data_IF_019809161870
#
_entry.id   IF_019809161870
#
_cell.length_a   1.000
_cell.length_b   1.000
_cell.length_c   1.000
_cell.angle_alpha   90.00
_cell.angle_beta   90.00
_cell.angle_gamma   90.00
#
_symmetry.space_group_name_H-M   'P 1'
#
loop_
_entity.id
_entity.type
_entity.pdbx_description
1 polymer ?
#
# COMPACT_ATOMS: atom_id res chain seq x y z
N UNK A 1 10.92 -9.09 -0.99
CA UNK A 1 9.90 -7.86 -1.12
C UNK A 1 10.53 -6.90 -1.75
N UNK A 2 10.13 -5.93 -2.27
CA UNK A 2 10.20 -4.57 -2.88
C UNK A 2 10.75 -3.91 -1.60
N UNK A 3 11.24 -2.59 -2.24
CA UNK A 3 12.06 -1.83 -0.84
C UNK A 3 10.41 -1.02 -0.07
N UNK A 4 10.80 -0.89 1.31
CA UNK A 4 9.94 -0.09 2.06
C UNK A 4 9.09 1.26 1.21
N UNK A 5 9.88 1.81 0.64
CA UNK A 5 9.78 3.05 0.04
C UNK A 5 8.47 2.75 -0.98
N UNK A 6 8.19 1.59 -1.90
CA UNK A 6 7.25 1.33 -2.97
C UNK A 6 6.60 0.71 -2.33
N UNK A 7 6.30 -0.10 -1.38
CA UNK A 7 4.85 -0.07 -0.41
C UNK A 7 4.19 1.06 0.27
N UNK A 8 4.82 2.34 0.43
CA UNK A 8 4.38 3.45 0.98
C UNK A 8 3.83 4.15 -0.33
N UNK A 9 5.01 4.38 -1.38
CA UNK A 9 4.61 5.04 -2.60
C UNK A 9 3.19 4.16 -3.27
N UNK A 10 3.13 3.07 -3.32
CA UNK A 10 1.86 2.27 -3.81
C UNK A 10 0.13 2.50 -2.76
N UNK A 11 0.93 2.51 -1.34
CA UNK A 11 -0.15 3.43 -0.57
C UNK A 11 -1.07 4.43 -0.70
N UNK A 12 0.30 5.34 -1.08
CA UNK A 12 -0.42 6.98 -1.61
C UNK A 12 -1.26 7.31 -2.80
N UNK A 13 -0.52 5.78 -4.03
CA UNK A 13 -1.30 6.17 -5.04
C UNK A 13 -2.69 5.51 -4.93
N UNK A 14 -3.04 4.25 -4.30
CA UNK A 14 -4.20 4.01 -3.92
C UNK A 14 -5.02 5.41 -2.93
N UNK A 15 -4.43 6.01 -2.09
CA UNK A 15 -4.88 7.17 -1.27
C UNK A 15 -5.44 8.32 -2.11
N UNK A 16 -5.08 8.21 -3.03
CA UNK A 16 -4.96 9.54 -4.21
C UNK A 16 -6.24 9.54 -5.00
N UNK A 17 -6.72 8.27 -5.16
CA UNK A 17 -8.00 7.38 -5.69
C UNK A 17 -8.91 7.96 -4.48
N UNK A 18 -8.73 6.76 -3.52
CA UNK A 18 -9.92 6.24 -2.43
C UNK A 18 -10.12 7.72 -1.43
N UNK A 19 -9.67 8.20 -1.08
CA UNK A 19 -9.62 9.66 -0.04
C UNK A 19 -9.29 11.12 -0.08
N UNK A 20 -10.42 11.96 -0.56
CA UNK A 20 -9.97 13.01 -0.34
C UNK A 20 -10.39 14.43 0.47
N UNK A 21 -10.24 15.84 0.54
CA UNK A 21 -10.94 16.62 1.47
C UNK A 21 -9.27 17.12 2.10
N UNK A 22 -9.70 18.02 3.24
CA UNK A 22 -8.32 18.21 3.67
C UNK A 22 -7.67 17.55 4.44
N UNK A 23 -8.15 16.32 5.46
CA UNK A 23 -7.66 15.64 6.19
C UNK A 23 -6.88 14.33 5.37
N UNK A 24 -6.85 14.56 4.12
CA UNK A 24 -6.16 13.61 2.88
C UNK A 24 -4.85 12.94 3.16
N UNK A 25 -3.92 13.95 3.71
CA UNK A 25 -2.18 13.77 3.42
C UNK A 25 -2.55 12.52 5.07
N UNK A 26 -2.63 13.40 6.11
CA UNK A 26 -2.59 12.68 7.07
C UNK A 26 -3.29 11.11 7.01
N UNK A 27 -4.60 11.00 6.43
CA UNK A 27 -4.68 9.41 6.11
C UNK A 27 -4.00 9.04 5.31
N UNK A 28 -3.96 9.48 4.05
CA UNK A 28 -2.77 8.66 3.21
C UNK A 28 -1.09 8.44 3.72
N UNK A 29 -0.56 9.29 4.88
CA UNK A 29 0.66 8.87 5.55
C UNK A 29 0.16 7.57 6.56
N UNK A 30 -0.63 7.37 7.12
CA UNK A 30 -1.68 6.48 7.82
C UNK A 30 -1.84 5.04 7.13
N UNK A 31 -2.26 5.34 5.95
CA UNK A 31 -2.22 4.21 4.95
C UNK A 31 -0.84 3.76 4.23
N UNK A 32 0.22 4.54 4.28
CA UNK A 32 1.68 4.22 3.63
C UNK A 32 2.63 3.67 5.28
N UNK A 33 2.16 3.94 6.17
CA UNK A 33 2.87 3.16 7.34
C UNK A 33 1.63 1.72 7.63
N UNK A 34 0.48 1.47 7.37
CA UNK A 34 -0.30 0.20 6.92
C UNK A 34 0.30 -0.61 6.03
N UNK A 35 1.15 -0.14 5.02
CA UNK A 35 1.26 -0.74 4.01
C UNK A 35 2.69 -1.35 4.18
N UNK A 36 3.33 -0.88 5.21
CA UNK A 36 4.80 -1.25 5.69
C UNK A 36 5.20 -1.97 6.56
N UNK A 37 3.85 -1.94 7.64
CA UNK A 37 3.60 -3.01 8.74
C UNK A 37 3.76 -4.37 8.61
N UNK A 38 3.54 -5.04 7.08
CA UNK A 38 4.21 -6.06 7.45
C UNK A 38 5.19 -6.67 7.87
N UNK A 39 5.95 -6.10 6.79
CA UNK A 39 6.87 -6.29 7.01
C UNK A 39 8.50 -6.29 8.03
N UNK A 40 7.48 -5.78 8.93
CA UNK A 40 7.93 -6.07 10.66
C UNK A 40 8.08 -7.27 11.17
N UNK A 41 7.17 -8.55 9.82
CA UNK A 41 7.61 -9.99 10.04
C UNK A 41 9.19 -10.38 10.16
N UNK A 42 9.91 -9.18 9.39
CA UNK A 42 11.44 -10.03 9.69
C UNK A 42 12.01 -9.69 11.24
N UNK A 43 11.05 -9.23 12.02
CA UNK A 43 11.57 -9.59 13.23
C UNK A 43 11.36 -11.33 14.03
N UNK A 44 10.71 -11.72 13.31
CA UNK A 44 10.67 -13.21 14.13
C UNK A 44 11.75 -14.25 13.54
N UNK A 45 12.94 -13.91 12.29
CA UNK A 45 13.60 -14.31 12.31
C UNK A 45 14.69 -14.22 13.72
N UNK A 46 14.65 -13.03 14.58
CA UNK A 46 15.36 -13.12 15.71
C UNK A 46 15.36 -13.94 17.03
N UNK A 47 13.71 -14.17 16.28
CA UNK A 47 12.97 -15.33 17.61
C UNK A 47 13.08 -16.73 16.61
N UNK A 48 14.33 -16.94 15.89
CA UNK A 48 14.34 -18.48 15.45
C UNK A 48 13.58 -18.91 14.41
N UNK A 49 12.23 -18.47 13.92
CA UNK A 49 11.29 -18.61 13.20
C UNK A 49 11.48 -18.67 11.62
N UNK A 50 11.65 -19.85 11.24
CA UNK A 50 12.09 -20.03 10.08
C UNK A 50 11.25 -19.55 8.90
N UNK A 51 11.37 -18.65 7.61
CA UNK A 51 10.64 -18.15 6.81
C UNK A 51 9.39 -19.03 6.65
N UNK A 52 9.77 -19.82 6.46
CA UNK A 52 8.06 -21.03 6.04
C UNK A 52 7.20 -20.71 7.00
N UNK A 53 7.53 -20.59 8.57
CA UNK A 53 6.42 -20.61 9.92
C UNK A 53 5.25 -19.71 8.95
N UNK A 54 4.11 -20.00 9.75
CA UNK A 54 2.66 -18.82 9.66
C UNK A 54 3.41 -17.75 10.19
N UNK A 55 4.01 -17.70 11.68
CA UNK A 55 4.60 -15.90 11.66
C UNK A 55 5.99 -15.86 11.35
N UNK A 56 6.29 -16.15 10.48
CA UNK A 56 7.91 -16.16 9.34
C UNK A 56 7.07 -15.41 8.53
N UNK A 57 8.56 -14.76 7.43
CA UNK A 57 8.55 -13.26 6.16
C UNK A 57 7.32 -14.14 5.05
N UNK A 58 6.74 -12.74 5.11
CA UNK A 58 5.57 -13.11 4.12
C UNK A 58 4.33 -14.36 4.45
N UNK A 59 4.55 -15.01 6.00
CA UNK A 59 3.18 -15.28 6.46
C UNK A 59 2.01 -14.70 6.96
N UNK A 60 1.18 -14.24 8.10
CA UNK A 60 0.07 -13.93 8.73
C UNK A 60 -0.01 -12.73 8.15
N UNK A 61 1.28 -11.76 8.59
CA UNK A 61 1.14 -10.28 8.17
C UNK A 61 1.26 -10.15 7.58
N UNK A 62 1.58 -10.76 5.92
CA UNK A 62 1.25 -10.61 4.59
C UNK A 62 -0.48 -11.07 3.98
N UNK A 63 -1.28 -11.74 5.21
CA UNK A 63 -2.85 -12.13 4.55
C UNK A 63 -3.26 -11.47 4.58
N UNK A 64 -4.56 -11.45 3.67
CA UNK A 64 -5.90 -11.10 3.39
C UNK A 64 -6.67 -10.23 4.85
N UNK A 65 -6.60 -11.48 5.66
CA UNK A 65 -6.99 -11.64 7.31
C UNK A 65 -6.39 -10.50 7.92
N UNK A 66 -4.89 -10.09 7.91
CA UNK A 66 -4.21 -9.25 8.65
C UNK A 66 -4.97 -8.00 8.48
N UNK A 67 -4.54 -7.84 6.77
CA UNK A 67 -5.08 -6.14 5.90
C UNK A 67 -6.66 -6.02 6.44
N UNK A 68 -7.35 -6.88 6.32
CA UNK A 68 -8.95 -6.90 6.92
C UNK A 68 -8.95 -6.52 8.59
N UNK A 69 -8.10 -7.40 9.28
CA UNK A 69 -7.66 -6.69 10.25
C UNK A 69 -7.35 -5.21 10.81
N UNK A 70 -6.22 -5.35 10.29
CA UNK A 70 -5.31 -3.63 10.46
C UNK A 70 -6.41 -2.50 9.97
N UNK A 71 -7.25 -2.71 8.70
CA UNK A 71 -8.00 -1.54 8.00
C UNK A 71 -8.95 -1.66 9.19
N UNK A 72 -9.61 -2.55 9.80
CA UNK A 72 -10.90 -2.30 11.12
C UNK A 72 -9.89 -1.62 11.86
N UNK A 73 -8.84 -1.85 12.18
CA UNK A 73 -7.94 -1.21 13.75
C UNK A 73 -8.30 0.15 13.10
N UNK A 74 -7.43 0.41 12.18
CA UNK A 74 -7.46 1.48 11.71
C UNK A 74 -8.67 2.40 11.30
N UNK A 75 -9.46 2.18 11.13
CA UNK A 75 -11.03 2.53 9.80
C UNK A 75 -11.77 3.53 11.26
N UNK A 76 -11.82 2.44 12.00
CA UNK A 76 -12.71 2.81 13.69
C UNK A 76 -12.03 4.02 14.24
N UNK A 77 -10.67 4.63 14.40
CA UNK A 77 -10.56 5.95 15.40
C UNK A 77 -10.27 6.44 14.25
N UNK A 78 -10.09 6.83 12.99
CA UNK A 78 -9.93 7.72 11.63
C UNK A 78 -11.39 7.98 11.28
N UNK A 79 -12.69 7.26 11.04
CA UNK A 79 -13.58 7.79 11.06
C UNK A 79 -14.40 8.60 12.35
N UNK A 80 -14.19 8.25 13.85
CA UNK A 80 -14.28 9.08 14.72
C UNK A 80 -13.64 10.53 14.81
N UNK A 81 -12.25 10.75 14.37
CA UNK A 81 -11.84 11.69 14.14
C UNK A 81 -11.95 13.22 12.93
N UNK A 82 -12.58 12.03 11.75
CA UNK A 82 -12.91 12.41 10.70
C UNK A 82 -14.49 11.79 10.06
N UNK A 83 -15.52 12.45 10.82
CA UNK A 83 -16.77 12.13 10.95
C UNK A 83 -17.58 12.08 9.31
N UNK A 84 -16.62 13.30 8.33
CA UNK A 84 -17.23 12.97 6.83
C UNK A 84 -16.65 12.14 5.65
N UNK A 85 -16.31 11.52 6.39
CA UNK A 85 -15.61 9.87 5.81
C UNK A 85 -16.56 8.60 6.02
N UNK A 86 -17.07 7.94 5.17
CA UNK A 86 -17.74 7.01 5.62
C UNK A 86 -16.87 5.60 5.92
N UNK A 87 -17.32 5.37 6.49
CA UNK A 87 -16.68 3.82 7.15
C UNK A 87 -16.04 3.00 5.99
N UNK A 88 -16.93 2.44 5.34
CA UNK A 88 -16.70 1.68 4.22
C UNK A 88 -15.60 2.35 3.31
N UNK A 89 -15.32 3.71 3.15
CA UNK A 89 -14.13 4.47 2.38
C UNK A 89 -12.96 4.07 3.00
N UNK A 90 -12.90 4.36 4.07
CA UNK A 90 -11.68 4.14 5.05
C UNK A 90 -11.28 2.84 5.32
N UNK A 91 -11.82 2.00 5.60
CA UNK A 91 -11.83 0.20 5.40
C UNK A 91 -11.33 -0.18 4.68
N UNK A 92 -11.93 0.32 3.44
CA UNK A 92 -11.60 0.07 1.91
C UNK A 92 -9.89 0.30 1.20
N UNK A 93 -9.84 1.60 2.01
CA UNK A 93 -8.53 2.24 1.38
C UNK A 93 -7.28 1.69 2.49
N UNK A 94 -7.41 1.47 3.74
CA UNK A 94 -6.90 0.31 4.63
C UNK A 94 -6.29 -0.83 4.25
N UNK A 95 -7.19 -1.43 3.61
CA UNK A 95 -7.18 -2.85 3.53
C UNK A 95 -6.86 -2.75 2.04
N UNK A 96 -6.80 -2.05 1.30
CA UNK A 96 -5.89 -1.80 0.00
C UNK A 96 -4.48 -1.52 0.10
N UNK A 97 -4.46 -0.69 0.79
CA UNK A 97 -2.59 -0.53 0.98
C UNK A 97 -2.25 -1.46 1.79
N UNK A 98 -3.37 -1.93 2.55
CA UNK A 98 -1.66 -3.05 3.47
C UNK A 98 -2.46 -4.42 2.31
N UNK A 99 -3.15 -4.50 1.90
CA UNK A 99 -2.78 -5.93 0.81
C UNK A 99 -2.51 -5.32 -0.72
N UNK A 100 -2.12 -4.56 -0.97
CA UNK A 100 -0.98 -3.87 -2.09
C UNK A 100 0.14 -4.38 -1.68
N UNK A 101 0.81 -4.42 -0.08
CA UNK A 101 1.79 -5.32 0.27
C UNK A 101 1.90 -6.48 -0.16
N UNK A 102 1.40 -7.27 0.20
CA UNK A 102 1.31 -8.90 -0.71
C UNK A 102 1.22 -8.87 -2.00
N UNK A 103 0.74 -8.56 -2.57
CA UNK A 103 0.43 -8.57 -4.20
C UNK A 103 1.71 -7.79 -4.84
N UNK A 104 2.57 -6.98 -3.96
CA UNK A 104 3.60 -6.09 -4.99
C UNK A 104 4.27 -7.14 -5.06
N UNK A 105 4.72 -8.07 -3.19
CA UNK A 105 5.68 -9.02 -2.61
C UNK A 105 5.55 -9.95 -3.80
N UNK A 106 4.38 -10.23 -3.85
CA UNK A 106 4.04 -11.76 -5.26
C UNK A 106 4.59 -11.92 -6.26
N UNK A 107 4.85 -10.20 -6.66
CA UNK A 107 5.59 -10.08 -8.03
C UNK A 107 6.82 -9.87 -8.04
N UNK A 108 7.11 -10.23 -6.81
CA UNK A 108 9.18 -10.30 -6.82
C UNK A 108 9.62 -11.47 -7.63
N UNK A 109 10.55 -11.48 -7.76
CA UNK A 109 11.77 -13.04 -8.68
C UNK A 109 12.29 -13.39 -7.36
N UNK A 110 11.96 -13.75 -5.95
CA UNK A 110 12.65 -14.22 -5.40
C UNK A 110 11.78 -13.99 -3.50
N UNK A 111 12.32 -14.97 -2.93
CA UNK A 111 12.19 -15.36 -1.34
C UNK A 111 10.51 -16.80 -1.62
N UNK A 112 9.61 -16.79 -0.84
CA UNK A 112 9.16 -18.24 -0.83
C UNK A 112 7.33 -17.90 -1.49
N UNK A 113 7.11 -16.94 -1.94
CA UNK A 113 5.94 -16.39 -2.11
C UNK A 113 5.13 -15.77 -0.90
N UNK A 114 4.04 -15.21 -0.94
CA UNK A 114 3.23 -14.98 -0.14
C UNK A 114 1.74 -15.56 0.57
N UNK A 115 1.77 -15.65 1.58
CA UNK A 115 0.87 -16.72 2.24
C UNK A 115 -0.39 -15.98 2.56
N UNK A 116 -1.12 -15.31 1.17
CA UNK A 116 -2.96 -14.65 1.36
C UNK A 116 -3.94 -15.66 2.07
N UNK A 117 -3.65 -16.57 2.08
CA UNK A 117 -4.66 -17.47 2.88
C UNK A 117 -4.51 -17.56 4.53
N UNK A 118 -3.42 -17.00 4.75
CA UNK A 118 -2.91 -17.45 6.23
C UNK A 118 -4.16 -16.74 7.46
N UNK A 119 -4.41 -17.52 8.43
CA UNK A 119 -3.89 -19.05 9.27
C UNK A 119 -4.70 -19.84 8.20
N UNK A 120 -5.66 -19.77 7.64
CA UNK A 120 -6.53 -21.11 7.11
C UNK A 120 -5.19 -22.34 5.99
N UNK A 121 -4.45 -21.61 5.33
CA UNK A 121 -3.80 -22.32 4.67
C UNK A 121 -2.45 -21.76 4.61
N UNK A 122 -1.14 -22.25 4.72
CA UNK A 122 0.14 -22.11 5.00
C UNK A 122 0.61 -22.57 3.49
N UNK A 123 -0.20 -22.22 2.12
CA UNK A 123 0.20 -22.14 0.80
C UNK A 123 0.23 -20.79 0.47
N UNK A 124 1.37 -20.98 -0.20
CA UNK A 124 2.51 -19.54 -0.80
C UNK A 124 2.24 -19.49 -2.49
N UNK A 125 1.94 -18.20 -2.68
CA UNK A 125 1.52 -17.80 -4.28
C UNK A 125 2.63 -16.64 -4.78
N UNK A 126 3.06 -16.83 -5.98
CA UNK A 126 3.53 -15.56 -6.81
C UNK A 126 2.72 -15.59 -7.67
N UNK A 127 2.90 -14.55 -7.99
CA UNK A 127 1.92 -13.77 -9.16
C UNK A 127 2.88 -14.24 -10.66
N UNK A 128 2.07 -15.14 -11.93
CA UNK A 128 2.88 -15.67 -13.01
C UNK A 128 4.18 -14.60 -13.59
N UNK A 129 3.65 -13.14 -13.42
CA UNK A 129 4.79 -12.30 -13.99
C UNK A 129 5.31 -11.85 -12.75
N UNK A 130 6.70 -11.74 -12.39
CA UNK A 130 7.61 -11.29 -11.52
C UNK A 130 8.69 -10.27 -11.73
N UNK A 131 8.18 -9.03 -12.53
CA UNK A 131 9.36 -8.14 -12.75
C UNK A 131 10.32 -7.66 -11.88
N UNK A 132 10.08 -7.79 -10.48
CA UNK A 132 10.00 -6.86 -9.69
C UNK A 132 11.87 -7.50 -8.94
N UNK A 133 12.79 -6.88 -8.96
CA UNK A 133 13.77 -7.63 -8.51
C UNK A 133 13.24 -7.54 -6.92
N UNK A 134 13.66 -8.96 -6.31
CA UNK A 134 13.92 -8.55 -4.77
C UNK A 134 14.95 -8.44 -4.32
N UNK A 135 14.65 -7.00 -3.13
CA UNK A 135 15.23 -6.42 -2.07
C UNK A 135 15.93 -6.97 -0.97
N UNK A 136 17.26 -7.41 -1.04
CA UNK A 136 18.21 -7.83 0.10
C UNK A 136 17.53 -6.98 1.59
N UNK A 137 17.37 -8.39 2.12
CA UNK A 137 16.93 -7.37 4.25
C UNK A 137 18.21 -6.59 4.73
N UNK A 138 19.10 -7.05 4.07
CA UNK A 138 20.50 -6.06 4.74
C UNK A 138 20.55 -4.85 4.23
N UNK A 139 20.28 -3.61 4.96
CA UNK A 139 21.00 -2.37 4.77
C UNK A 139 22.10 -2.24 3.94
N UNK A 140 23.39 -3.00 4.27
CA UNK A 140 24.12 -3.11 4.07
C UNK A 140 24.32 -3.12 2.16
N UNK A 141 23.91 -4.63 1.77
CA UNK A 141 23.55 -4.77 0.75
C UNK A 141 22.72 -4.01 -0.52
N UNK A 142 21.47 -3.24 0.09
CA UNK A 142 20.75 -2.67 -0.42
C UNK A 142 21.33 -1.56 -0.99
N UNK A 143 22.48 -0.42 0.02
CA UNK A 143 23.16 0.38 -0.30
C UNK A 143 24.30 0.13 -1.46
N UNK A 144 24.56 -1.24 -1.78
CA UNK A 144 25.41 -1.74 -2.48
C UNK A 144 24.80 -1.73 -4.21
N UNK A 145 25.64 -2.21 -5.02
CA UNK A 145 24.95 -2.36 -6.19
C UNK A 145 23.81 -2.98 -6.56
N UNK A 146 23.41 -3.92 -5.88
CA UNK A 146 22.60 -5.01 -5.54
C UNK A 146 21.04 -3.96 -5.39
N UNK A 147 21.44 -3.22 -4.72
CA UNK A 147 20.24 -1.90 -4.70
C UNK A 147 19.72 -0.68 -6.20
N UNK A 148 20.84 -0.84 -6.32
CA UNK A 148 20.68 -0.23 -7.38
C UNK A 148 19.75 -0.76 -8.62
N UNK A 149 19.96 -2.07 -8.97
CA UNK A 149 19.10 -3.05 -9.92
C UNK A 149 17.87 -2.98 -9.04
N UNK A 150 17.49 -3.16 -7.35
CA UNK A 150 16.30 -2.99 -7.24
C UNK A 150 15.79 -1.80 -7.34
N UNK A 151 16.27 -0.62 -7.14
CA UNK A 151 15.71 0.53 -7.68
C UNK A 151 15.04 0.60 -8.42
N UNK A 152 16.09 0.39 -10.05
CA UNK A 152 15.62 0.58 -10.96
C UNK A 152 14.08 -0.04 -11.76
N UNK A 153 13.96 -1.31 -11.52
CA UNK A 153 12.79 -1.68 -11.11
C UNK A 153 11.78 -2.32 -10.69
N UNK A 154 11.30 -1.24 -9.12
CA UNK A 154 10.81 -0.61 -8.55
C UNK A 154 10.32 0.84 -9.51
N UNK A 155 11.23 1.15 -9.65
CA UNK A 155 10.92 2.81 -10.76
C UNK A 155 9.94 2.12 -11.91
N UNK A 156 10.46 1.44 -12.46
CA UNK A 156 9.71 0.85 -13.63
C UNK A 156 8.12 0.26 -13.80
N UNK A 157 8.14 -0.97 -12.41
CA UNK A 157 7.50 -1.32 -11.94
C UNK A 157 6.32 -1.21 -10.94
N UNK A 158 6.65 -0.19 -10.13
CA UNK A 158 5.70 0.14 -8.67
C UNK A 158 5.65 1.98 -9.17
N UNK A 159 6.72 2.42 -9.46
CA UNK A 159 6.80 4.11 -9.03
C UNK A 159 6.14 4.51 -10.34
N UNK A 160 6.59 4.63 -11.28
CA UNK A 160 5.68 4.88 -12.57
C UNK A 160 4.51 4.30 -12.92
N UNK A 161 3.61 3.44 -12.86
CA UNK A 161 2.59 3.25 -12.48
C UNK A 161 1.49 3.69 -11.46
N UNK A 162 2.14 4.15 -10.14
CA UNK A 162 1.86 4.37 -9.02
C UNK A 162 1.50 6.52 -9.38
N UNK A 163 2.74 6.98 -9.77
CA UNK A 163 2.33 8.21 -9.93
C UNK A 163 1.02 8.21 -11.32
N UNK A 164 1.01 7.24 -11.99
CA UNK A 164 -0.24 7.81 -13.05
C UNK A 164 -1.44 7.15 -12.45
N UNK A 165 -1.60 6.24 -11.33
CA UNK A 165 -2.80 5.96 -10.46
C UNK A 165 -3.06 7.40 -9.77
N UNK A 166 -2.13 7.62 -8.83
CA UNK A 166 -2.10 9.03 -8.25
C UNK A 166 -2.43 10.34 -8.84
N UNK A 167 -2.07 10.46 -10.12
CA UNK A 167 -2.74 11.46 -11.06
C UNK A 167 -3.72 11.55 -11.28
N UNK A 168 -4.17 10.43 -12.33
CA UNK A 168 -5.93 10.38 -12.09
C UNK A 168 -6.42 10.14 -11.09
N UNK A 169 -6.15 9.39 -10.11
CA UNK A 169 -6.87 9.91 -9.21
C UNK A 169 -7.29 11.47 -8.55
N UNK A 170 -5.99 12.07 -8.63
CA UNK A 170 -6.49 13.47 -7.75
C UNK A 170 -6.88 14.24 -8.83
N UNK A 171 -6.62 14.01 -9.96
CA UNK A 171 -7.34 15.20 -11.04
C UNK A 171 -8.59 14.57 -11.18
N UNK A 172 -8.95 13.25 -11.54
CA UNK A 172 -10.53 13.35 -11.76
C UNK A 172 -11.76 13.91 -10.44
N UNK A 173 -10.33 14.23 -9.56
CA UNK A 173 -11.91 14.69 -8.18
C UNK A 173 -11.97 15.61 -7.88
N UNK A 174 -11.06 16.71 -9.15
CA UNK A 174 -11.45 18.45 -8.97
C UNK A 174 -12.88 18.77 -9.63
N UNK A 175 -13.57 19.48 -8.34
CA UNK A 175 -14.65 19.69 -8.98
C UNK A 175 -14.71 21.09 -10.49
N UNK A 176 -15.93 20.43 -11.22
CA UNK A 176 -16.04 21.62 -12.30
C UNK A 176 -15.45 22.75 -12.25
N UNK A 177 -14.76 23.43 -12.63
CA UNK A 177 -14.31 24.88 -12.34
C UNK A 177 -15.33 25.62 -12.59
N UNK A 178 -16.07 26.02 -11.21
CA UNK A 178 -17.57 26.86 -11.41
C UNK A 178 -17.44 27.88 -13.21
N UNK A 179 -18.61 27.84 -13.47
CA UNK A 179 -19.14 28.28 -14.48
C UNK A 179 -19.09 30.21 -13.11
N UNK A 180 -18.45 31.03 -14.44
CA UNK A 180 -18.76 32.24 -14.22
C UNK A 180 -20.43 32.35 -13.84
N UNK A 181 -20.80 32.69 -13.30
CA UNK A 181 -21.90 33.04 -13.18
C UNK A 181 -22.30 34.60 -13.56
N UNK A 182 -22.73 34.51 -15.05
CA UNK A 182 -22.97 36.11 -15.90
C UNK A 182 -23.67 36.83 -14.97
N UNK A 183 -23.47 37.98 -14.51
CA UNK A 183 -23.99 38.90 -13.76
C UNK A 183 -25.38 38.96 -14.48
N UNK A 184 -26.07 39.11 -13.81
CA UNK A 184 -27.77 39.72 -14.39
C UNK A 184 -27.48 41.37 -14.43
N UNK A 185 -27.93 41.87 -15.57
CA UNK A 185 -28.03 42.99 -15.50
C UNK A 185 -29.25 43.68 -14.63
N UNK A 186 -28.91 44.57 -14.09
CA UNK A 186 -29.78 45.47 -13.48
C UNK A 186 -31.22 45.96 -14.06
N UNK A 187 -32.38 45.63 -13.99
CA UNK A 187 -33.80 45.98 -14.02
C UNK A 187 -33.21 47.38 -13.20
N UNK A 188 -33.39 48.32 -14.34
CA UNK A 188 -33.90 49.76 -13.52
C UNK A 188 -35.51 50.12 -13.53
#
# INVERSE_FOLDING_TARGET
>A
MPSVFSHAIAAVAVGGVAVAGPSRLTIWGLGALCSVLPDMDVISFYFGLSYGHVLGHRGLSHSLLFAAGLASIMAVPVQRTWTAIPFAQLWTFFFLATASHGLLDAMTNGGLGVAFLAPFSGARYFLPWRPIVVSPISIREFVGPRGLGVMWSEIGWIWAPAAVVFLVGVTSRRPPSGGRSRGQPGRS
#
